data_IF_294233062727
#
_entry.id   IF_294233062727
#
_cell.length_a   1.000
_cell.length_b   1.000
_cell.length_c   1.000
_cell.angle_alpha   90.00
_cell.angle_beta   90.00
_cell.angle_gamma   90.00
#
_symmetry.space_group_name_H-M   'P 1'
#
loop_
_entity.id
_entity.type
_entity.pdbx_description
1 polymer ?
#
# COMPACT_ATOMS: atom_id res chain seq x y z
N UNK A 1 3.73 9.33 8.42
CA UNK A 1 3.37 8.02 6.77
C UNK A 1 1.79 8.00 6.61
N UNK A 2 1.31 8.47 5.44
CA UNK A 2 0.29 8.38 5.09
C UNK A 2 0.13 6.49 4.20
N UNK A 3 -1.07 6.07 4.93
CA UNK A 3 -1.36 4.97 3.64
C UNK A 3 -2.82 4.66 3.49
N UNK A 4 -2.87 3.96 2.48
CA UNK A 4 -4.47 3.57 1.68
C UNK A 4 -4.46 2.83 0.80
N UNK A 5 -5.77 2.30 0.11
CA UNK A 5 -5.86 1.47 -0.70
C UNK A 5 -7.09 2.24 -1.35
N UNK A 6 -6.99 1.76 -2.58
CA UNK A 6 -8.10 2.93 -3.72
C UNK A 6 -8.10 2.01 -4.62
N UNK A 7 -9.49 2.00 -5.39
CA UNK A 7 -9.93 1.35 -6.26
C UNK A 7 -10.42 2.17 -7.55
N UNK A 8 -11.03 3.50 -6.79
CA UNK A 8 -11.15 5.08 -7.88
C UNK A 8 -10.53 6.24 -7.37
N UNK A 9 -10.03 7.12 -8.26
CA UNK A 9 -9.56 8.52 -7.92
C UNK A 9 -10.96 8.84 -6.68
N UNK A 10 -10.83 10.19 -6.66
CA UNK A 10 -11.35 11.24 -6.04
C UNK A 10 -12.33 11.80 -6.98
N UNK A 11 -11.99 11.73 -8.13
CA UNK A 11 -12.39 12.35 -9.24
C UNK A 11 -13.16 11.23 -10.08
N UNK A 12 -13.43 10.32 -9.62
CA UNK A 12 -14.20 8.91 -10.15
C UNK A 12 -13.14 8.16 -11.23
N UNK A 13 -11.95 8.41 -11.50
CA UNK A 13 -11.09 7.36 -12.21
C UNK A 13 -10.68 6.28 -11.65
N UNK A 14 -10.85 5.07 -12.69
CA UNK A 14 -11.16 3.73 -12.08
C UNK A 14 -9.42 3.70 -12.22
N UNK A 15 -9.01 3.09 -11.06
CA UNK A 15 -7.37 2.25 -10.49
C UNK A 15 -7.63 1.04 -10.69
N UNK A 16 -8.61 0.47 -9.90
CA UNK A 16 -9.22 -1.03 -9.46
C UNK A 16 -9.44 -1.68 -10.87
N UNK A 17 -9.03 -2.93 -10.70
CA UNK A 17 -10.28 -3.65 -12.09
C UNK A 17 -10.55 -5.10 -11.53
N UNK A 18 -11.59 -5.58 -11.84
CA UNK A 18 -12.27 -6.45 -11.67
C UNK A 18 -13.28 -6.50 -10.62
N UNK A 19 -13.87 -7.75 -9.98
CA UNK A 19 -15.49 -6.84 -9.17
C UNK A 19 -15.13 -6.09 -8.27
N UNK A 20 -15.93 -5.49 -7.56
CA UNK A 20 -16.25 -4.07 -6.18
C UNK A 20 -17.66 -4.52 -6.13
N UNK A 21 -18.06 -5.17 -4.69
CA UNK A 21 -16.84 -6.08 -4.24
C UNK A 21 -16.43 -7.38 -4.15
N UNK A 22 -15.34 -7.60 -4.08
CA UNK A 22 -14.32 -9.10 -4.46
C UNK A 22 -15.16 -10.33 -4.48
N UNK A 23 -15.56 -11.07 -5.53
CA UNK A 23 -16.18 -12.20 -5.61
C UNK A 23 -14.98 -13.75 -5.71
N UNK A 24 -15.61 -14.09 -5.41
CA UNK A 24 -15.50 -15.80 -5.09
C UNK A 24 -14.56 -16.17 -6.24
N UNK A 25 -13.73 -16.44 -6.19
CA UNK A 25 -12.90 -16.91 -7.74
C UNK A 25 -12.30 -16.10 -8.63
N UNK A 26 -12.69 -14.98 -8.44
CA UNK A 26 -12.34 -13.97 -9.25
C UNK A 26 -11.38 -12.95 -8.91
N UNK A 27 -10.75 -12.53 -9.96
CA UNK A 27 -9.31 -11.67 -9.29
C UNK A 27 -9.81 -10.26 -9.20
N UNK A 28 -9.60 -9.34 -8.09
CA UNK A 28 -9.84 -8.29 -8.06
C UNK A 28 -8.34 -7.35 -7.52
N UNK A 29 -8.07 -6.02 -8.83
CA UNK A 29 -6.96 -5.40 -8.17
C UNK A 29 -7.56 -4.39 -7.78
N UNK A 30 -6.50 -3.87 -6.18
CA UNK A 30 -6.26 -2.15 -6.14
C UNK A 30 -5.19 -1.97 -6.00
N UNK A 31 -5.17 -0.41 -6.00
CA UNK A 31 -3.73 0.05 -5.61
C UNK A 31 -3.26 0.57 -4.26
N UNK A 32 -2.55 0.35 -3.74
CA UNK A 32 -2.16 0.64 -2.63
C UNK A 32 -1.04 1.97 -2.81
N UNK A 33 -1.74 3.43 -1.52
CA UNK A 33 -0.75 4.58 -2.29
C UNK A 33 -0.08 4.73 -0.62
N UNK A 34 1.09 4.26 -0.83
CA UNK A 34 1.82 4.90 0.72
C UNK A 34 2.58 6.09 0.17
N UNK A 35 2.57 6.92 1.50
CA UNK A 35 3.01 8.53 1.15
C UNK A 35 4.02 8.48 2.58
N UNK A 36 5.11 9.06 2.18
CA UNK A 36 6.05 9.04 3.01
C UNK A 36 6.44 10.63 3.23
N UNK A 37 6.31 11.64 3.70
CA UNK A 37 6.55 13.05 4.15
C UNK A 37 7.76 13.01 5.57
N UNK A 38 8.68 13.96 4.59
CA UNK A 38 9.49 14.43 5.25
C UNK A 38 9.06 15.87 5.56
N UNK A 39 9.35 16.34 6.97
CA UNK A 39 8.78 17.85 7.06
C UNK A 39 9.83 19.16 7.56
N UNK A 40 11.37 18.48 8.13
CA UNK A 40 11.80 18.95 8.23
C UNK A 40 13.07 19.25 7.74
N UNK A 41 14.45 18.54 8.52
CA UNK A 41 15.69 18.39 8.02
C UNK A 41 15.95 16.96 7.50
N UNK A 42 16.68 16.79 6.20
CA UNK A 42 17.07 15.63 5.56
C UNK A 42 16.96 14.56 6.44
N UNK A 43 16.83 12.99 5.69
CA UNK A 43 16.40 12.30 5.95
C UNK A 43 17.21 10.99 5.22
N UNK A 44 18.15 10.28 5.86
CA UNK A 44 19.29 9.31 5.41
C UNK A 44 19.00 8.08 5.66
N UNK A 45 19.18 7.24 4.78
CA UNK A 45 19.26 5.83 4.68
C UNK A 45 17.51 5.27 5.19
N UNK A 46 16.62 5.71 4.32
CA UNK A 46 15.12 5.89 4.38
C UNK A 46 14.95 4.03 3.89
N UNK A 47 14.44 2.85 4.69
CA UNK A 47 14.01 1.77 4.37
C UNK A 47 12.49 1.45 4.31
N UNK A 48 11.48 1.67 3.74
CA UNK A 48 10.37 1.01 3.83
C UNK A 48 10.14 -0.41 3.74
N UNK A 49 9.65 -0.96 4.21
CA UNK A 49 8.81 -2.17 4.16
C UNK A 49 7.01 -2.65 4.38
N UNK A 50 6.73 -3.60 4.07
CA UNK A 50 5.32 -4.03 4.40
C UNK A 50 4.88 -5.15 3.86
N UNK A 51 4.35 -6.01 4.41
CA UNK A 51 3.71 -7.46 3.73
C UNK A 51 2.51 -7.88 3.52
N UNK A 52 2.78 -8.85 2.35
CA UNK A 52 1.40 -9.07 1.68
C UNK A 52 0.85 -10.49 2.39
N UNK A 53 0.00 -10.41 3.20
CA UNK A 53 -1.26 -11.66 3.46
C UNK A 53 -1.22 -12.75 2.57
N UNK A 54 -0.92 -13.69 2.79
CA UNK A 54 -0.99 -15.55 1.58
C UNK A 54 -2.37 -15.22 0.84
N UNK A 55 -3.03 -14.57 0.48
CA UNK A 55 -4.19 -14.74 -0.36
C UNK A 55 -4.07 -13.49 -1.24
N UNK A 56 -2.90 -12.49 -1.16
CA UNK A 56 -2.75 -11.52 -2.15
C UNK A 56 -1.90 -11.77 -3.09
N UNK A 57 -1.84 -10.63 -4.04
CA UNK A 57 -0.58 -11.63 -5.31
C UNK A 57 0.15 -10.41 -5.21
N UNK A 58 1.33 -10.02 -5.34
CA UNK A 58 2.07 -9.17 -5.99
C UNK A 58 1.82 -9.18 -7.61
N UNK A 59 1.38 -7.68 -8.49
CA UNK A 59 1.19 -7.87 -9.69
C UNK A 59 2.45 -7.46 -10.59
N UNK A 60 3.69 -6.68 -9.76
CA UNK A 60 4.44 -6.00 -10.74
C UNK A 60 4.46 -4.92 -10.86
N UNK A 61 3.32 -4.45 -11.08
CA UNK A 61 2.92 -3.36 -11.49
C UNK A 61 3.21 -1.82 -10.39
N UNK A 62 4.02 -1.13 -10.53
CA UNK A 62 4.80 -0.26 -9.31
C UNK A 62 4.33 1.12 -9.79
N UNK A 63 4.88 1.81 -9.07
CA UNK A 63 5.12 3.88 -9.58
C UNK A 63 5.96 4.33 -8.48
N UNK A 64 6.87 4.68 -8.71
CA UNK A 64 7.53 5.80 -6.95
C UNK A 64 7.98 7.02 -8.14
N UNK A 65 7.43 7.90 -7.00
CA UNK A 65 7.79 9.14 -7.38
C UNK A 65 9.63 9.93 -7.22
N UNK A 66 10.29 8.97 -6.42
CA UNK A 66 11.68 9.34 -5.96
C UNK A 66 12.43 8.10 -5.95
N UNK A 67 13.79 8.01 -6.33
CA UNK A 67 14.30 6.85 -5.78
C UNK A 67 14.34 5.28 -6.75
N UNK A 68 14.27 4.50 -6.71
CA UNK A 68 14.59 3.05 -7.07
C UNK A 68 13.08 2.36 -7.14
N UNK A 69 12.67 1.62 -7.90
CA UNK A 69 11.57 0.98 -8.04
C UNK A 69 11.69 0.09 -6.72
N UNK A 70 9.87 -0.68 -6.51
CA UNK A 70 9.86 -1.41 -5.34
C UNK A 70 10.06 -2.25 -5.56
N UNK A 71 10.87 -3.41 -4.42
CA UNK A 71 10.99 -4.96 -4.74
C UNK A 71 9.96 -6.02 -3.72
N UNK A 72 9.95 -6.97 -4.03
CA UNK A 72 9.24 -7.91 -3.56
C UNK A 72 9.90 -9.73 -3.44
N UNK A 73 9.94 -9.40 -2.12
CA UNK A 73 10.57 -11.10 -2.00
C UNK A 73 9.31 -12.02 -1.64
N UNK A 74 8.96 -12.93 -2.22
CA UNK A 74 8.24 -13.49 -2.37
C UNK A 74 7.97 -14.66 -1.57
N UNK A 75 9.19 -15.52 -0.57
CA UNK A 75 8.70 -16.09 0.46
C UNK A 75 9.12 -15.96 1.55
N UNK A 76 9.50 -14.38 2.31
CA UNK A 76 8.74 -13.31 2.96
C UNK A 76 7.87 -12.94 2.87
N UNK A 77 7.31 -13.16 1.34
CA UNK A 77 6.30 -12.02 1.17
C UNK A 77 6.09 -10.36 1.62
N UNK A 78 7.58 -9.97 1.48
CA UNK A 78 7.88 -8.50 1.87
C UNK A 78 8.02 -7.78 0.68
N UNK A 79 7.53 -6.73 1.16
CA UNK A 79 7.50 -5.51 -0.58
C UNK A 79 8.57 -4.88 0.39
N UNK A 80 9.64 -4.17 -0.39
CA UNK A 80 10.49 -3.23 0.31
C UNK A 80 10.93 -1.77 -0.97
N UNK A 81 11.00 -0.75 -0.09
CA UNK A 81 11.54 0.21 -1.39
C UNK A 81 12.41 1.05 -0.23
N UNK A 82 13.64 1.44 -0.45
CA UNK A 82 14.66 2.55 0.17
C UNK A 82 15.18 3.77 -0.71
N UNK A 83 15.52 4.46 0.08
CA UNK A 83 16.24 5.84 -0.72
C UNK A 83 17.14 6.05 0.38
N UNK A 84 18.65 6.82 -0.57
CA UNK A 84 19.44 7.40 0.28
C UNK A 84 19.30 8.39 0.97
N UNK A 85 18.60 9.18 0.67
CA UNK A 85 18.10 10.42 0.98
C UNK A 85 16.26 10.86 0.77
N UNK A 86 15.72 11.31 1.93
CA UNK A 86 14.71 12.22 1.54
C UNK A 86 15.21 14.12 1.80
N UNK A 87 15.26 14.73 1.04
CA UNK A 87 14.96 16.33 1.28
C UNK A 87 14.13 16.95 2.18
N UNK A 88 14.62 17.88 2.82
CA UNK A 88 13.86 18.70 3.84
C UNK A 88 12.40 18.91 2.78
N UNK A 89 11.15 18.71 3.24
CA UNK A 89 9.82 19.14 2.99
C UNK A 89 9.15 18.33 1.40
N UNK A 90 9.87 17.39 1.37
CA UNK A 90 9.86 16.57 0.02
C UNK A 90 8.77 15.41 1.14
N UNK A 91 7.77 15.18 -0.09
CA UNK A 91 6.92 13.79 -0.02
C UNK A 91 7.40 12.78 -1.30
N UNK A 92 7.13 11.69 -0.44
CA UNK A 92 7.61 10.52 -1.49
C UNK A 92 5.84 9.71 -1.42
N UNK A 93 6.03 9.22 -2.70
CA UNK A 93 4.82 8.20 -3.52
C UNK A 93 5.01 6.96 -3.73
N UNK A 94 4.55 5.90 -2.93
CA UNK A 94 4.95 4.17 -3.53
C UNK A 94 3.48 3.88 -3.95
N UNK A 95 3.52 3.55 -5.08
CA UNK A 95 2.12 2.68 -5.53
C UNK A 95 2.29 1.81 -6.12
N UNK A 96 1.27 0.82 -5.59
CA UNK A 96 1.44 -0.33 -5.57
C UNK A 96 0.25 -1.16 -6.14
N UNK A 97 0.46 -1.54 -7.43
CA UNK A 97 -0.95 -2.99 -7.76
C UNK A 97 -0.85 -4.23 -7.13
N UNK A 98 -2.31 -4.69 -6.44
CA UNK A 98 -2.22 -5.71 -5.65
C UNK A 98 -3.46 -6.46 -5.69
N UNK A 99 -3.35 -7.81 -6.45
CA UNK A 99 -4.18 -8.09 -6.56
C UNK A 99 -4.97 -9.27 -5.20
N UNK A 100 -6.44 -9.61 -5.51
CA UNK A 100 -6.44 -10.39 -4.31
C UNK A 100 -8.02 -11.06 -5.22
N UNK A 101 -7.72 -12.53 -5.19
CA UNK A 101 -8.99 -13.87 -5.31
C UNK A 101 -9.56 -14.47 -4.06
N UNK A 102 -10.91 -13.73 -3.56
CA UNK A 102 -11.02 -14.78 -2.79
C UNK A 102 -11.48 -16.07 -2.85
N UNK A 103 -11.41 -16.77 -1.74
CA UNK A 103 -11.49 -18.08 -1.44
C UNK A 103 -13.22 -18.24 -0.59
N UNK A 104 -14.10 -19.49 -1.00
CA UNK A 104 -15.26 -19.26 -0.58
C UNK A 104 -15.17 -19.17 1.40
N UNK A 105 -13.88 -19.40 1.94
CA UNK A 105 -14.28 -19.09 3.21
C UNK A 105 -14.11 -17.54 3.32
N UNK A 106 -14.02 -16.45 3.04
CA UNK A 106 -13.55 -15.05 3.23
C UNK A 106 -14.84 -14.32 2.71
N UNK A 107 -16.04 -14.68 2.36
CA UNK A 107 -17.13 -14.08 2.01
C UNK A 107 -18.11 -13.95 3.13
N UNK A 108 -18.33 -12.47 3.22
CA UNK A 108 -18.51 -11.30 3.77
C UNK A 108 -17.76 -11.20 4.88
N UNK A 109 -16.85 -11.14 4.67
CA UNK A 109 -15.08 -10.45 5.46
C UNK A 109 -14.58 -9.31 4.97
N UNK A 110 -13.54 -8.52 5.02
CA UNK A 110 -13.24 -8.01 4.61
C UNK A 110 -11.04 -8.06 4.50
N UNK A 111 -10.81 -9.01 3.70
CA UNK A 111 -9.67 -9.40 3.57
C UNK A 111 -8.26 -8.22 3.56
N UNK A 112 -7.62 -8.09 5.39
CA UNK A 112 -6.24 -7.81 4.30
C UNK A 112 -5.51 -7.59 3.33
N UNK A 113 -5.07 -6.54 2.46
CA UNK A 113 -4.31 -6.50 1.90
C UNK A 113 -2.83 -6.19 1.92
N UNK A 114 -2.54 -5.30 2.75
CA UNK A 114 -1.14 -5.02 2.70
C UNK A 114 -1.09 -4.54 5.17
N UNK A 115 -0.54 -5.42 5.51
CA UNK A 115 0.16 -5.54 6.66
C UNK A 115 1.62 -4.86 7.42
N UNK A 116 1.49 -4.41 8.38
CA UNK A 116 2.93 -4.46 9.41
C UNK A 116 3.89 -3.04 8.36
N UNK A 117 3.04 -2.41 7.63
CA UNK A 117 3.57 -1.03 7.07
C UNK A 117 4.83 -0.14 8.06
N UNK A 118 6.04 -0.11 7.68
CA UNK A 118 6.85 0.36 8.64
C UNK A 118 7.52 1.01 7.79
N UNK A 119 8.34 2.62 7.77
CA UNK A 119 9.69 3.44 7.05
C UNK A 119 10.42 3.54 8.31
N UNK A 120 11.74 3.57 8.28
CA UNK A 120 13.15 3.64 9.09
C UNK A 120 13.42 4.60 8.03
N UNK A 121 14.12 5.59 9.14
CA UNK A 121 15.31 6.46 8.34
C UNK A 121 15.97 7.29 9.57
N UNK A 122 17.08 8.10 9.37
CA UNK A 122 17.98 8.62 10.09
C UNK A 122 17.84 10.20 10.28
N UNK A 123 17.61 11.02 11.36
CA UNK A 123 17.81 12.62 10.83
C UNK A 123 19.32 12.42 10.58
N UNK A 124 19.50 13.59 9.35
CA UNK A 124 21.24 14.07 9.55
C UNK A 124 21.36 15.36 10.14
N UNK A 125 20.43 15.83 10.75
CA UNK A 125 21.03 17.10 11.61
C UNK A 125 21.01 16.49 12.97
N UNK A 126 20.74 16.05 13.61
CA UNK A 126 20.68 15.48 14.78
C UNK A 126 20.90 13.71 15.29
N UNK A 127 21.15 13.20 13.59
CA UNK A 127 21.48 11.75 13.72
C UNK A 127 20.79 10.60 14.79
N UNK A 128 19.38 11.02 14.81
CA UNK A 128 18.22 10.26 15.38
C UNK A 128 17.68 9.07 14.24
N UNK A 129 17.40 8.13 14.93
CA UNK A 129 17.04 7.22 13.94
C UNK A 129 15.09 7.51 14.18
N UNK A 130 14.56 7.42 13.17
CA UNK A 130 13.33 7.72 12.58
C UNK A 130 12.16 6.42 12.57
N UNK A 131 11.31 6.31 12.87
CA UNK A 131 10.26 5.46 12.91
C UNK A 131 9.19 5.52 12.64
N UNK A 132 8.43 5.73 11.63
CA UNK A 132 6.36 5.51 11.37
C UNK A 132 6.34 4.51 10.77
N UNK A 133 4.82 4.23 10.94
CA UNK A 133 3.91 2.95 10.75
C UNK A 133 2.63 3.58 10.23
N UNK A 134 1.98 2.39 9.64
CA UNK A 134 0.57 2.90 8.99
C UNK A 134 -0.32 1.56 9.60
N UNK A 135 -1.90 1.88 9.98
CA UNK A 135 -2.37 0.45 10.06
C UNK A 135 -2.40 -0.62 8.75
N UNK A 136 -3.11 -1.55 9.21
CA UNK A 136 -3.04 -2.33 7.65
C UNK A 136 -4.26 -1.59 6.65
N UNK A 137 -4.14 -2.10 5.39
CA UNK A 137 -4.59 -1.77 4.79
C UNK A 137 -5.78 -2.95 4.05
N UNK A 138 -7.11 -2.97 3.93
CA UNK A 138 -8.01 -3.76 3.65
C UNK A 138 -9.17 -3.38 2.86
N UNK A 139 -10.12 -4.38 2.29
CA UNK A 139 -10.94 -3.99 1.14
C UNK A 139 -11.84 -3.14 1.24
N UNK A 140 -11.94 -2.72 2.81
CA UNK A 140 -13.18 -1.76 3.36
C UNK A 140 -12.93 -0.33 2.53
N UNK A 141 -11.95 0.01 1.88
CA UNK A 141 -11.24 1.05 1.49
C UNK A 141 -12.18 2.68 1.85
N UNK A 142 -11.65 2.75 2.99
CA UNK A 142 -12.40 4.12 4.14
C UNK A 142 -12.58 5.05 3.52
N UNK A 143 -11.48 5.47 2.97
CA UNK A 143 -10.76 6.53 1.97
C UNK A 143 -11.21 6.82 0.64
N UNK A 144 -11.90 5.68 -0.34
CA UNK A 144 -12.34 5.54 -1.89
C UNK A 144 -13.94 5.42 -1.33
N UNK A 145 -14.10 6.78 -1.37
CA UNK A 145 -16.13 7.58 -1.33
C UNK A 145 -16.43 6.74 -2.17
N UNK A 146 -16.05 6.74 -3.84
CA UNK A 146 -16.51 5.83 -4.45
C UNK A 146 -16.70 3.85 -4.64
N UNK A 147 -15.45 3.75 -4.18
CA UNK A 147 -15.93 2.52 -3.64
C UNK A 147 -16.12 1.93 -2.77
N UNK A 148 -16.11 2.40 -1.81
CA UNK A 148 -16.66 2.14 -0.63
C UNK A 148 -18.43 1.98 -0.66
N UNK A 149 -18.73 2.43 -1.13
CA UNK A 149 -20.27 2.72 -1.64
C UNK A 149 -21.14 1.55 -2.63
N UNK A 150 -19.90 0.30 -2.78
CA UNK A 150 -19.61 -0.54 -4.08
C UNK A 150 -20.40 -1.58 -3.31
N UNK A 151 -19.12 -1.42 -1.86
CA UNK A 151 -18.75 -3.11 -1.22
C UNK A 151 -18.00 -2.81 -0.70
N UNK A 152 -17.81 -4.03 0.37
CA UNK A 152 -16.64 -3.34 1.77
C UNK A 152 -15.77 -4.67 2.27
N UNK A 153 -17.05 -5.78 1.96
CA UNK A 153 -16.96 -7.37 1.98
C UNK A 153 -16.83 -8.19 0.84
N UNK A 154 -16.01 -9.31 1.09
CA UNK A 154 -16.57 -10.16 0.01
C UNK A 154 -17.84 -10.81 -0.65
N UNK A 155 -18.37 -10.97 -1.64
CA UNK A 155 -19.46 -11.07 -2.30
C UNK A 155 -19.03 -12.89 -2.93
N UNK A 156 -20.23 -13.82 -2.75
CA UNK A 156 -20.43 -15.07 -3.48
C UNK A 156 -19.86 -15.18 -5.27
#
# INVERSE_FOLDING_TARGET
>A
MGAELRYYTDEGDQLGRGPLPPVVGKETKYWALIQITNASSDVEDVRFRATLPGAVAWTGRTSVSHGKDITFDAKSRTISWDANEIAAHTTVGLYIELALTPGAGMVGMSPVLVKDLVVTGKDAFINQSLTASSRALDISIPTDEIGRQKGSAVAE
#
